data_IF_016110981400
#
_entry.id   IF_016110981400
#
_cell.length_a   1.000
_cell.length_b   1.000
_cell.length_c   1.000
_cell.angle_alpha   90.00
_cell.angle_beta   90.00
_cell.angle_gamma   90.00
#
_symmetry.space_group_name_H-M   'P 1'
#
loop_
_entity.id
_entity.type
_entity.pdbx_description
1 polymer ?
#
# COMPACT_ATOMS: atom_id res chain seq x y z
N UNK A 1 59.96 -49.88 36.82
CA UNK A 1 59.19 -49.51 36.99
C UNK A 1 58.68 -49.49 38.94
N UNK A 2 59.04 -49.12 39.59
CA UNK A 2 58.33 -47.47 40.01
C UNK A 2 58.86 -46.72 41.21
N UNK A 3 58.47 -45.24 40.99
CA UNK A 3 58.49 -43.95 41.48
C UNK A 3 57.77 -44.42 43.06
N UNK A 4 58.61 -44.08 44.43
CA UNK A 4 58.95 -42.43 44.39
C UNK A 4 57.44 -41.74 44.57
N UNK A 5 56.99 -41.05 45.60
CA UNK A 5 56.98 -40.63 47.00
C UNK A 5 55.80 -40.09 47.28
N UNK A 6 55.82 -39.73 48.52
CA UNK A 6 54.58 -39.04 49.31
C UNK A 6 54.62 -37.75 49.58
N UNK A 7 53.60 -36.81 50.37
CA UNK A 7 53.36 -35.76 50.83
C UNK A 7 52.44 -34.53 50.47
N UNK A 8 51.00 -34.47 51.54
CA UNK A 8 50.26 -33.54 52.39
C UNK A 8 51.08 -32.50 52.60
N UNK A 9 50.74 -31.42 53.70
CA UNK A 9 49.11 -30.67 53.59
C UNK A 9 49.45 -29.00 53.05
N UNK A 10 48.68 -28.09 53.38
CA UNK A 10 48.11 -26.87 53.43
C UNK A 10 47.23 -26.17 53.14
N UNK A 11 46.58 -25.61 54.05
CA UNK A 11 45.21 -24.25 53.66
C UNK A 11 45.46 -23.45 53.72
N UNK A 12 44.57 -22.43 52.95
CA UNK A 12 44.32 -20.88 53.27
C UNK A 12 43.47 -20.49 52.08
N UNK A 13 42.27 -19.53 52.23
CA UNK A 13 42.15 -18.32 51.66
C UNK A 13 41.47 -17.90 50.35
N UNK A 14 40.15 -17.81 50.14
CA UNK A 14 39.32 -17.22 49.54
C UNK A 14 39.85 -15.71 48.93
N UNK A 15 39.47 -15.46 47.41
CA UNK A 15 37.87 -14.95 46.97
C UNK A 15 37.98 -15.13 45.51
N UNK A 16 36.54 -15.55 45.32
CA UNK A 16 35.97 -16.09 43.71
C UNK A 16 36.56 -14.79 42.62
N UNK A 17 36.76 -15.64 41.06
CA UNK A 17 36.82 -14.31 40.17
C UNK A 17 35.71 -14.50 39.36
N UNK A 18 35.62 -13.47 39.01
CA UNK A 18 34.42 -13.36 38.07
C UNK A 18 34.30 -14.17 36.52
N UNK A 19 33.16 -14.62 36.49
CA UNK A 19 32.31 -15.32 34.97
C UNK A 19 32.99 -14.29 34.07
N UNK A 20 34.24 -14.61 33.71
CA UNK A 20 34.06 -14.18 32.39
C UNK A 20 33.51 -15.82 31.25
N UNK A 21 32.65 -15.19 30.48
CA UNK A 21 32.42 -16.05 29.12
C UNK A 21 31.77 -14.95 28.29
N UNK A 22 31.86 -14.18 27.25
CA UNK A 22 32.10 -14.19 25.52
C UNK A 22 30.84 -14.58 25.21
N UNK A 23 30.72 -13.59 24.18
CA UNK A 23 29.88 -13.34 23.42
C UNK A 23 28.40 -12.81 23.04
N UNK A 24 28.06 -12.46 22.07
CA UNK A 24 27.37 -12.43 21.22
C UNK A 24 26.34 -10.80 21.18
N UNK A 25 26.36 -10.56 20.47
CA UNK A 25 25.41 -8.97 19.96
C UNK A 25 24.19 -9.85 19.39
N UNK A 26 22.73 -9.22 20.49
CA UNK A 26 21.67 -9.50 19.68
C UNK A 26 20.87 -8.35 19.94
N UNK A 27 21.35 -7.43 18.47
CA UNK A 27 20.60 -6.70 18.12
C UNK A 27 19.03 -6.71 18.27
N UNK A 28 18.29 -6.50 19.59
CA UNK A 28 16.93 -6.88 19.46
C UNK A 28 16.05 -6.19 17.98
N UNK A 29 14.96 -7.27 17.34
CA UNK A 29 14.17 -6.24 16.06
C UNK A 29 13.71 -5.86 16.91
N UNK A 30 13.29 -4.58 16.75
CA UNK A 30 11.57 -3.52 17.32
C UNK A 30 10.90 -4.48 16.18
N UNK A 31 10.08 -5.01 16.26
CA UNK A 31 8.88 -5.00 15.63
C UNK A 31 7.86 -4.33 15.90
N UNK A 32 7.96 -3.47 15.43
CA UNK A 32 6.58 -2.51 14.90
C UNK A 32 5.59 -2.93 14.61
N UNK A 33 4.72 -3.24 15.18
CA UNK A 33 3.55 -3.99 14.66
C UNK A 33 2.60 -2.67 14.60
N UNK A 34 2.55 -2.69 13.30
CA UNK A 34 1.75 -2.00 12.35
C UNK A 34 0.52 -2.67 11.97
N UNK A 35 -0.14 -2.16 12.98
CA UNK A 35 -1.44 -2.17 13.19
C UNK A 35 -2.54 -0.92 12.21
N UNK A 36 -2.46 -1.45 11.28
CA UNK A 36 -3.08 -0.76 10.25
C UNK A 36 -4.87 -0.49 10.51
N UNK A 37 -5.11 0.60 11.68
CA UNK A 37 -6.17 0.87 11.67
C UNK A 37 -6.75 1.05 10.56
N UNK A 38 -7.89 1.13 10.42
CA UNK A 38 -9.01 1.80 9.40
C UNK A 38 -9.66 2.94 10.43
N UNK A 39 -9.24 4.03 10.42
CA UNK A 39 -10.27 5.65 10.70
C UNK A 39 -11.11 5.58 8.95
N UNK A 40 -12.29 5.31 9.31
CA UNK A 40 -13.52 5.88 8.54
C UNK A 40 -13.29 7.59 8.88
N UNK A 41 -12.70 8.27 8.07
CA UNK A 41 -13.29 9.73 7.85
C UNK A 41 -13.91 9.95 6.71
N UNK A 42 -15.10 10.30 7.12
CA UNK A 42 -15.85 11.14 6.13
C UNK A 42 -15.62 12.40 6.16
N UNK A 43 -15.07 12.83 5.00
CA UNK A 43 -15.03 13.93 5.09
C UNK A 43 -16.34 14.86 4.10
N UNK A 44 -16.66 15.48 4.34
CA UNK A 44 -17.48 16.86 4.21
C UNK A 44 -16.65 17.65 2.90
N UNK A 45 -16.86 17.83 1.54
CA UNK A 45 -15.92 18.53 0.96
C UNK A 45 -16.72 20.01 0.82
N UNK A 46 -16.06 20.94 1.51
CA UNK A 46 -16.30 22.36 1.31
C UNK A 46 -15.81 22.95 0.12
N UNK A 47 -16.51 23.37 -1.01
CA UNK A 47 -15.61 23.69 -2.30
C UNK A 47 -15.63 24.99 -1.65
N UNK A 48 -14.59 25.94 -1.64
CA UNK A 48 -13.87 27.30 -1.70
C UNK A 48 -13.94 27.66 -2.84
N UNK A 49 -15.02 28.19 -3.36
CA UNK A 49 -14.88 29.02 -5.06
C UNK A 49 -14.28 30.02 -4.64
N UNK A 50 -12.84 30.38 -5.46
CA UNK A 50 -12.38 31.92 -5.20
C UNK A 50 -12.62 32.72 -6.64
N UNK A 51 -13.51 33.55 -5.99
CA UNK A 51 -13.86 34.43 -7.76
C UNK A 51 -12.52 35.14 -8.10
N UNK A 52 -12.05 35.33 -9.42
CA UNK A 52 -10.99 36.08 -9.86
C UNK A 52 -11.76 37.18 -10.67
N UNK A 53 -11.99 38.13 -10.41
CA UNK A 53 -12.62 39.87 -10.69
C UNK A 53 -12.22 40.73 -9.85
N UNK A 54 -11.54 41.41 -11.01
CA UNK A 54 -11.01 42.46 -11.10
C UNK A 54 -11.55 43.28 -12.02
N UNK A 55 -12.30 44.95 -11.68
CA UNK A 55 -12.25 45.62 -12.43
C UNK A 55 -13.07 47.07 -11.59
N UNK A 56 -11.72 47.68 -11.80
CA UNK A 56 -11.91 49.26 -11.60
C UNK A 56 -11.97 49.75 -12.78
N UNK A 57 -13.19 50.49 -12.70
CA UNK A 57 -13.29 51.18 -13.61
C UNK A 57 -13.26 52.90 -13.27
N UNK A 58 -12.21 53.59 -14.00
CA UNK A 58 -12.76 54.99 -14.41
C UNK A 58 -11.65 55.63 -14.83
N UNK A 59 -11.38 56.47 -15.92
CA UNK A 59 -11.45 57.90 -16.50
C UNK A 59 -10.19 58.09 -17.48
N UNK A 60 -10.29 58.33 -18.97
CA UNK A 60 -9.76 59.20 -19.35
C UNK A 60 -8.54 58.73 -20.23
N UNK A 61 -9.20 58.83 -21.38
CA UNK A 61 -8.23 59.86 -22.89
C UNK A 61 -6.67 59.62 -23.07
N UNK A 62 -5.94 58.79 -24.36
CA UNK A 62 -5.12 59.96 -25.05
C UNK A 62 -4.28 59.00 -26.24
N UNK A 63 -4.55 59.56 -27.49
CA UNK A 63 -4.13 59.11 -28.65
C UNK A 63 -2.11 58.56 -28.74
N UNK A 64 -2.11 57.85 -29.54
CA UNK A 64 -1.06 57.99 -30.70
C UNK A 64 -0.08 55.88 -30.45
N UNK A 65 -0.29 55.78 -31.33
CA UNK A 65 1.07 55.10 -32.28
C UNK A 65 0.77 53.22 -32.58
N UNK A 66 0.61 53.04 -33.65
CA UNK A 66 0.82 51.23 -33.43
C UNK A 66 1.73 50.69 -33.26
N UNK A 67 2.76 49.80 -31.81
CA UNK A 67 3.35 48.88 -31.91
C UNK A 67 3.18 47.49 -32.37
N UNK A 68 4.57 46.89 -32.82
CA UNK A 68 4.15 45.58 -33.79
C UNK A 68 3.78 44.64 -32.53
N UNK A 69 2.73 44.10 -33.35
CA UNK A 69 2.18 42.87 -32.60
C UNK A 69 2.96 41.82 -31.81
N UNK A 70 2.61 41.94 -30.07
CA UNK A 70 2.65 40.80 -29.48
C UNK A 70 2.01 39.77 -29.40
N UNK A 71 1.75 39.02 -30.75
CA UNK A 71 1.38 37.91 -31.05
C UNK A 71 1.93 36.94 -29.39
N UNK A 72 1.41 36.82 -28.72
CA UNK A 72 1.18 36.03 -27.26
C UNK A 72 0.52 34.47 -27.78
N UNK A 73 1.89 33.62 -28.56
CA UNK A 73 1.59 32.52 -28.61
C UNK A 73 1.25 31.57 -27.07
N UNK A 74 0.33 31.96 -26.43
CA UNK A 74 0.18 31.36 -25.29
C UNK A 74 -0.54 29.73 -25.84
N UNK A 75 0.06 29.25 -26.03
CA UNK A 75 -0.06 27.72 -26.77
C UNK A 75 0.23 26.81 -25.31
N UNK A 76 -1.57 27.10 -24.62
CA UNK A 76 -1.34 26.49 -23.64
C UNK A 76 -1.73 24.82 -23.98
N UNK A 77 -0.27 24.23 -23.87
CA UNK A 77 -0.21 22.59 -24.39
C UNK A 77 -1.24 21.92 -23.45
N UNK A 78 -2.32 21.80 -24.50
CA UNK A 78 -3.42 20.67 -23.67
C UNK A 78 -3.34 19.48 -23.83
N UNK A 79 -3.40 19.06 -22.94
CA UNK A 79 -3.21 17.52 -22.39
C UNK A 79 -4.23 17.09 -23.44
N UNK A 80 -3.39 15.70 -24.89
CA UNK A 80 -4.26 15.54 -25.70
C UNK A 80 -5.55 14.29 -24.95
N UNK A 81 -6.75 14.24 -25.39
CA UNK A 81 -7.70 13.78 -24.72
C UNK A 81 -7.41 12.34 -24.92
N UNK A 82 -6.61 11.60 -25.99
CA UNK A 82 -6.24 10.41 -25.59
C UNK A 82 -5.76 9.75 -24.56
N UNK A 83 -4.35 10.78 -24.28
CA UNK A 83 -3.92 11.00 -22.59
C UNK A 83 -4.87 10.93 -21.02
N UNK A 84 -5.94 12.04 -21.66
CA UNK A 84 -7.18 11.96 -20.73
C UNK A 84 -8.01 10.78 -20.10
N UNK A 85 -8.12 10.14 -21.41
CA UNK A 85 -8.79 9.33 -21.48
C UNK A 85 -7.97 8.02 -21.14
N UNK A 86 -6.64 6.92 -21.46
CA UNK A 86 -5.92 5.98 -20.81
C UNK A 86 -5.77 6.36 -19.85
N UNK A 87 -5.29 7.29 -18.84
CA UNK A 87 -5.31 7.41 -17.54
C UNK A 87 -7.24 7.48 -16.51
N UNK A 88 -8.14 7.71 -17.42
CA UNK A 88 -9.23 7.40 -16.93
C UNK A 88 -9.57 6.40 -16.72
N UNK A 89 -9.16 5.62 -17.59
CA UNK A 89 -9.60 4.03 -17.70
C UNK A 89 -8.40 2.91 -16.82
N UNK A 90 -7.29 3.85 -16.17
CA UNK A 90 -6.46 3.30 -15.57
C UNK A 90 -7.13 3.64 -13.92
N UNK A 91 -7.57 4.79 -13.72
CA UNK A 91 -8.37 5.26 -12.73
C UNK A 91 -9.28 4.22 -12.24
N UNK A 92 -10.28 3.73 -13.24
CA UNK A 92 -11.41 3.27 -13.09
C UNK A 92 -10.84 1.87 -12.08
N UNK A 93 -9.63 0.95 -12.64
CA UNK A 93 -9.26 0.03 -12.36
C UNK A 93 -8.60 0.39 -10.41
N UNK A 94 -8.69 1.69 -10.10
CA UNK A 94 -7.82 1.83 -8.89
C UNK A 94 -9.51 2.22 -8.27
N UNK A 95 -9.98 2.62 -8.86
CA UNK A 95 -11.94 2.88 -7.89
C UNK A 95 -11.90 1.08 -7.67
N UNK A 96 -12.16 0.60 -8.57
CA UNK A 96 -12.49 -0.71 -8.24
C UNK A 96 -11.12 -1.62 -7.13
N UNK A 97 -10.11 -1.56 -7.15
CA UNK A 97 -9.20 -1.74 -6.18
C UNK A 97 -9.13 -1.60 -4.83
N UNK A 98 -9.93 0.05 -4.52
CA UNK A 98 -10.12 0.66 -3.76
C UNK A 98 -11.71 0.22 -2.42
N UNK A 99 -12.48 0.23 -3.70
CA UNK A 99 -14.06 -0.87 -3.49
C UNK A 99 -13.55 -2.32 -2.96
N UNK A 100 -12.62 -3.26 -3.53
CA UNK A 100 -12.15 -4.44 -3.54
C UNK A 100 -12.09 -4.33 -2.25
N UNK A 101 -10.92 -3.44 -1.48
CA UNK A 101 -10.15 -3.45 0.10
C UNK A 101 -11.29 -3.09 0.93
N UNK A 102 -12.49 -2.21 0.48
CA UNK A 102 -13.74 -2.78 1.55
C UNK A 102 -14.31 -4.13 1.65
N UNK A 103 -14.44 -4.63 0.63
CA UNK A 103 -15.22 -6.01 0.79
C UNK A 103 -13.73 -6.44 1.45
N UNK A 104 -12.65 -6.60 1.64
CA UNK A 104 -11.74 -7.43 2.50
C UNK A 104 -11.69 -7.03 3.73
N UNK A 105 -12.17 -5.65 4.15
CA UNK A 105 -12.71 -4.92 5.59
C UNK A 105 -13.34 -5.62 6.11
N UNK A 106 -14.74 -6.05 5.46
CA UNK A 106 -16.02 -6.46 5.92
C UNK A 106 -15.25 -7.90 6.16
N UNK A 107 -15.27 -8.73 5.27
CA UNK A 107 -14.79 -10.08 5.44
C UNK A 107 -13.59 -10.45 6.46
N UNK A 108 -12.74 -9.83 6.73
CA UNK A 108 -11.79 -9.52 8.18
C UNK A 108 -12.48 -9.46 9.37
N UNK A 109 -13.56 -8.38 9.16
CA UNK A 109 -13.98 -8.42 10.15
C UNK A 109 -14.88 -9.32 11.07
N UNK A 110 -15.92 -10.29 9.63
CA UNK A 110 -16.49 -11.32 9.56
C UNK A 110 -15.85 -12.57 10.54
N UNK A 111 -14.13 -12.66 10.23
CA UNK A 111 -13.23 -13.98 10.16
C UNK A 111 -12.79 -13.71 11.63
N UNK A 112 -13.28 -12.57 12.87
CA UNK A 112 -13.06 -12.87 14.09
C UNK A 112 -13.48 -13.82 15.12
N UNK A 113 -14.67 -14.24 14.54
CA UNK A 113 -15.35 -15.49 14.55
C UNK A 113 -15.87 -16.51 14.24
N UNK A 114 -15.59 -17.66 14.76
CA UNK A 114 -16.30 -19.05 13.99
C UNK A 114 -17.78 -19.03 13.35
N UNK A 115 -18.82 -18.29 14.14
CA UNK A 115 -19.85 -18.31 13.95
C UNK A 115 -20.40 -17.85 12.09
N UNK A 116 -19.27 -16.49 11.71
CA UNK A 116 -19.31 -15.88 11.09
C UNK A 116 -18.25 -15.68 9.72
N UNK A 117 -17.26 -17.19 10.08
CA UNK A 117 -16.22 -17.64 9.07
C UNK A 117 -16.71 -18.04 7.82
N UNK A 118 -17.60 -18.84 7.92
CA UNK A 118 -18.33 -19.36 6.56
C UNK A 118 -18.80 -18.07 5.54
N UNK A 119 -19.29 -16.78 6.22
CA UNK A 119 -19.48 -15.60 5.37
C UNK A 119 -18.44 -14.77 4.92
N UNK A 120 -17.18 -14.66 5.67
CA UNK A 120 -15.86 -14.09 5.70
C UNK A 120 -15.19 -14.99 4.61
N UNK A 121 -15.36 -16.11 4.15
CA UNK A 121 -14.67 -16.77 3.62
C UNK A 121 -15.51 -16.33 1.85
N UNK A 122 -16.72 -16.34 1.49
CA UNK A 122 -17.58 -16.02 0.45
C UNK A 122 -16.65 -14.90 0.21
N UNK A 123 -16.51 -13.94 1.13
CA UNK A 123 -16.18 -12.27 1.19
C UNK A 123 -14.69 -12.66 0.73
N UNK A 124 -13.68 -13.40 1.35
CA UNK A 124 -12.07 -13.44 0.70
C UNK A 124 -12.34 -14.28 -0.78
N UNK A 125 -13.46 -14.96 -1.17
CA UNK A 125 -13.44 -15.62 -2.41
C UNK A 125 -13.70 -14.55 -3.72
N UNK A 126 -14.79 -13.68 -3.14
CA UNK A 126 -15.06 -12.41 -4.20
C UNK A 126 -13.96 -11.65 -4.01
N UNK A 127 -13.28 -11.29 -3.30
CA UNK A 127 -11.85 -10.23 -3.15
C UNK A 127 -10.69 -11.07 -4.27
N UNK A 128 -10.48 -12.25 -3.81
CA UNK A 128 -9.68 -12.71 -4.79
C UNK A 128 -10.08 -12.71 -6.10
N UNK A 129 -11.16 -13.04 -6.04
CA UNK A 129 -12.07 -13.37 -7.96
C UNK A 129 -12.18 -11.61 -8.68
N UNK A 130 -12.32 -10.46 -7.63
CA UNK A 130 -11.99 -9.11 -7.46
C UNK A 130 -10.60 -8.59 -8.31
N UNK A 131 -9.62 -9.39 -7.76
CA UNK A 131 -8.06 -8.81 -8.02
C UNK A 131 -7.53 -9.60 -8.89
N UNK A 132 -8.14 -10.65 -9.24
CA UNK A 132 -7.88 -11.11 -10.43
C UNK A 132 -7.98 -10.80 -11.96
N UNK A 133 -9.16 -10.19 -12.07
CA UNK A 133 -10.22 -9.30 -12.90
C UNK A 133 -9.41 -7.79 -13.16
N UNK A 134 -9.23 -7.61 -11.86
CA UNK A 134 -8.36 -5.97 -11.79
C UNK A 134 -6.91 -6.13 -12.38
N UNK A 135 -5.80 -7.21 -12.38
CA UNK A 135 -4.78 -7.77 -12.93
C UNK A 135 -4.91 -7.88 -14.00
N UNK A 136 -6.06 -8.48 -14.67
CA UNK A 136 -6.37 -8.88 -16.21
C UNK A 136 -6.42 -7.67 -16.92
N UNK A 137 -7.51 -6.79 -16.62
CA UNK A 137 -7.28 -5.31 -16.70
C UNK A 137 -6.52 -4.66 -17.05
N UNK A 138 -5.69 -4.37 -15.62
CA UNK A 138 -4.21 -3.95 -16.32
C UNK A 138 -3.28 -4.68 -16.88
N UNK A 139 -2.98 -6.13 -17.42
CA UNK A 139 -2.34 -6.20 -18.36
C UNK A 139 -2.98 -5.67 -19.83
N UNK A 140 -3.78 -5.75 -20.10
CA UNK A 140 -4.56 -4.88 -20.81
C UNK A 140 -4.92 -3.82 -21.30
N UNK A 141 -4.46 -2.94 -20.09
CA UNK A 141 -4.41 -1.11 -20.64
C UNK A 141 -3.77 -0.86 -21.53
N UNK A 142 -4.26 0.32 -22.49
CA UNK A 142 -3.32 0.97 -23.33
C UNK A 142 -2.94 1.87 -22.45
N UNK A 143 -1.56 2.04 -22.76
CA UNK A 143 -0.97 3.14 -22.05
C UNK A 143 0.40 3.78 -22.78
N UNK A 144 0.23 3.30 -24.18
CA UNK A 144 1.18 4.41 -24.69
C UNK A 144 0.98 5.91 -24.78
N UNK A 145 -0.11 6.66 -24.55
CA UNK A 145 -0.21 8.17 -24.35
C UNK A 145 0.06 8.22 -22.91
N UNK A 146 0.29 7.68 -22.07
CA UNK A 146 0.69 8.34 -20.71
C UNK A 146 1.92 8.16 -20.21
N UNK A 147 2.85 8.70 -19.81
CA UNK A 147 4.24 8.97 -19.24
C UNK A 147 5.02 7.76 -18.32
N UNK A 148 5.51 7.29 -18.67
CA UNK A 148 6.01 6.20 -18.12
C UNK A 148 4.93 4.82 -18.14
N UNK A 149 4.21 5.00 -19.69
CA UNK A 149 3.04 4.01 -19.18
C UNK A 149 2.72 2.53 -19.51
N UNK A 150 4.02 1.74 -19.98
CA UNK A 150 4.56 0.55 -19.42
C UNK A 150 5.24 0.39 -17.98
N UNK A 151 5.76 1.10 -17.32
CA UNK A 151 6.48 1.24 -16.42
C UNK A 151 4.40 1.14 -15.06
N UNK A 152 4.37 1.87 -15.18
CA UNK A 152 2.81 1.96 -15.01
C UNK A 152 1.57 0.72 -15.18
N UNK A 153 1.52 0.67 -15.86
CA UNK A 153 1.06 -1.05 -16.39
C UNK A 153 1.59 -1.74 -15.54
N UNK A 154 2.94 -2.60 -15.53
CA UNK A 154 4.28 -3.20 -15.01
C UNK A 154 3.41 -3.05 -13.32
N UNK A 155 3.75 -2.05 -13.00
CA UNK A 155 3.90 -1.43 -11.69
C UNK A 155 2.37 -1.69 -10.92
N UNK A 156 1.83 -1.29 -11.51
CA UNK A 156 0.17 -1.92 -10.99
C UNK A 156 0.06 -3.46 -11.02
N UNK A 157 0.44 -4.05 -11.90
CA UNK A 157 0.03 -5.45 -12.21
C UNK A 157 0.97 -6.26 -10.96
N UNK A 158 2.05 -5.78 -10.66
CA UNK A 158 3.27 -5.89 -9.54
C UNK A 158 1.95 -5.89 -8.34
N UNK A 159 1.75 -5.01 -8.06
CA UNK A 159 1.06 -4.31 -6.69
C UNK A 159 -0.44 -5.71 -6.85
N UNK A 160 -1.05 -5.52 -7.84
CA UNK A 160 -2.59 -6.35 -7.73
C UNK A 160 -2.04 -7.62 -7.97
N UNK A 161 -0.78 -7.99 -7.96
CA UNK A 161 -0.53 -9.57 -8.00
C UNK A 161 -0.16 -10.00 -6.47
N UNK A 162 0.86 -9.37 -5.90
CA UNK A 162 1.03 -8.94 -4.35
C UNK A 162 -0.13 -9.02 -3.72
N UNK A 163 -0.88 -8.50 -3.38
CA UNK A 163 -2.60 -8.37 -3.15
C UNK A 163 -3.15 -9.83 -3.51
N UNK A 164 -2.83 -10.21 -4.39
CA UNK A 164 -4.10 -11.35 -4.57
C UNK A 164 -3.30 -12.58 -4.31
N UNK A 165 -1.81 -12.64 -3.73
CA UNK A 165 -1.36 -13.19 -2.74
C UNK A 165 -1.88 -13.52 -1.09
N UNK A 166 -1.99 -12.39 -0.89
CA UNK A 166 -2.05 -11.79 0.06
C UNK A 166 -3.61 -11.97 0.38
N UNK A 167 -4.85 -12.25 -0.70
CA UNK A 167 -6.02 -12.61 -0.38
C UNK A 167 -6.18 -13.53 -0.21
N UNK A 168 -5.54 -14.85 -0.87
CA UNK A 168 -5.57 -15.95 -1.16
C UNK A 168 -5.15 -16.86 0.02
N UNK A 169 -4.12 -16.48 0.72
CA UNK A 169 -3.84 -16.73 1.91
C UNK A 169 -4.61 -16.53 3.18
N UNK A 170 -5.42 -15.75 2.93
CA UNK A 170 -6.37 -15.18 4.26
C UNK A 170 -7.83 -16.14 3.58
N UNK A 171 -8.26 -16.40 1.98
CA UNK A 171 -8.97 -17.33 1.81
C UNK A 171 -8.44 -18.86 2.47
N UNK A 172 -7.23 -19.46 1.95
CA UNK A 172 -7.03 -20.69 2.62
C UNK A 172 -6.69 -20.98 3.83
N UNK A 173 -6.23 -19.68 5.01
CA UNK A 173 -6.53 -20.08 6.04
C UNK A 173 -8.28 -19.86 6.94
N UNK A 174 -9.00 -19.47 5.93
CA UNK A 174 -10.10 -19.21 6.76
C UNK A 174 -11.16 -20.70 6.53
N UNK A 175 -10.85 -21.20 5.10
CA UNK A 175 -11.09 -22.19 4.57
C UNK A 175 -10.61 -23.65 5.60
N UNK A 176 -9.03 -23.70 6.33
CA UNK A 176 -8.49 -24.84 7.24
C UNK A 176 -9.02 -24.34 8.53
N UNK A 177 -9.69 -23.31 8.79
CA UNK A 177 -10.40 -23.14 10.21
C UNK A 177 -11.29 -23.47 10.06
N UNK A 178 -12.06 -23.53 9.19
CA UNK A 178 -13.64 -23.98 9.72
C UNK A 178 -14.07 -25.23 10.12
N UNK A 179 -13.54 -25.77 9.57
CA UNK A 179 -13.68 -27.53 9.66
C UNK A 179 -13.87 -28.13 11.44
N UNK A 180 -13.00 -27.17 11.88
CA UNK A 180 -13.07 -27.38 13.57
C UNK A 180 -12.90 -26.41 14.55
N UNK A 181 -13.56 -24.95 13.65
CA UNK A 181 -13.95 -23.82 14.72
C UNK A 181 -14.41 -23.89 15.89
N UNK A 182 -13.70 -23.53 17.15
CA UNK A 182 -14.97 -23.06 18.33
C UNK A 182 -14.30 -21.66 18.49
N UNK A 183 -15.63 -20.80 18.78
CA UNK A 183 -15.08 -19.47 19.72
C UNK A 183 -14.86 -18.87 18.36
N UNK A 184 -13.12 -18.61 18.53
CA UNK A 184 -12.24 -17.86 17.25
C UNK A 184 -11.70 -18.94 16.52
N UNK A 185 -11.32 -18.36 16.05
CA UNK A 185 -10.35 -19.39 14.21
C UNK A 185 -9.04 -18.99 15.26
N UNK A 186 -7.98 -19.97 15.19
CA UNK A 186 -6.83 -19.93 15.65
C UNK A 186 -5.48 -20.62 14.51
N UNK A 187 -4.76 -20.14 14.06
CA UNK A 187 -4.44 -18.54 14.83
C UNK A 187 -5.39 -17.54 13.97
N UNK A 188 -5.39 -15.74 14.30
CA UNK A 188 -5.98 -15.36 14.32
C UNK A 188 -5.52 -15.10 13.14
N UNK A 189 -6.80 -13.92 12.08
CA UNK A 189 -6.18 -13.29 10.72
C UNK A 189 -5.36 -12.35 10.53
N UNK A 190 -4.75 -12.16 11.65
CA UNK A 190 -3.33 -11.44 11.88
C UNK A 190 -2.29 -11.91 11.76
N UNK A 191 -2.91 -13.42 12.25
CA UNK A 191 -0.85 -13.95 12.79
C UNK A 191 -1.14 -15.15 11.97
N UNK A 192 -1.29 -15.29 10.56
CA UNK A 192 -1.34 -15.96 9.44
C UNK A 192 -0.19 -16.44 9.40
N UNK A 193 0.87 -17.59 9.41
CA UNK A 193 2.21 -17.77 8.75
C UNK A 193 2.59 -16.94 7.72
N UNK A 194 3.57 -16.45 7.35
CA UNK A 194 3.73 -16.07 6.24
C UNK A 194 3.26 -14.88 5.37
N UNK A 195 2.12 -14.74 5.99
CA UNK A 195 1.54 -13.43 5.56
C UNK A 195 1.95 -12.09 6.00
N UNK A 196 2.70 -11.56 6.74
CA UNK A 196 3.49 -10.54 6.78
C UNK A 196 4.57 -10.40 5.79
N UNK A 197 5.45 -11.35 5.60
CA UNK A 197 6.40 -11.23 4.22
C UNK A 197 5.78 -10.48 2.92
N UNK A 198 4.26 -10.83 3.26
CA UNK A 198 3.44 -10.66 1.47
C UNK A 198 2.94 -9.50 1.83
N UNK A 199 2.71 -8.99 2.35
CA UNK A 199 1.52 -7.89 3.32
C UNK A 199 3.03 -6.60 2.83
N UNK A 200 4.05 -7.04 3.01
CA UNK A 200 5.39 -5.97 2.85
C UNK A 200 5.53 -6.03 1.62
N UNK A 201 5.58 -6.90 0.97
CA UNK A 201 5.99 -6.94 -0.91
C UNK A 201 4.52 -6.20 -1.27
N UNK A 202 3.71 -6.42 -0.37
CA UNK A 202 2.28 -6.04 -1.45
C UNK A 202 2.48 -4.15 -1.21
N UNK A 203 2.62 -3.91 0.01
CA UNK A 203 2.70 -2.45 0.79
C UNK A 203 4.18 -1.81 -0.21
N UNK A 204 5.16 -2.31 -0.68
CA UNK A 204 6.21 -1.55 -1.27
C UNK A 204 5.86 -1.76 -2.87
N UNK A 205 5.28 -2.68 -3.53
CA UNK A 205 4.55 -2.27 -4.69
C UNK A 205 3.73 -1.63 -4.93
N UNK A 206 2.79 -1.10 -4.15
CA UNK A 206 2.09 -0.12 -4.07
C UNK A 206 2.39 1.29 -4.03
N UNK A 207 3.69 1.47 -2.63
CA UNK A 207 4.16 2.17 -2.98
C UNK A 207 4.92 3.48 -4.38
N UNK A 208 5.47 2.19 -4.82
CA UNK A 208 6.39 2.54 -6.19
C UNK A 208 5.15 2.79 -7.02
N UNK A 209 4.15 2.21 -7.30
CA UNK A 209 3.21 2.48 -8.10
C UNK A 209 2.36 3.85 -7.95
N UNK A 210 2.38 4.47 -6.56
CA UNK A 210 1.97 5.76 -6.59
C UNK A 210 3.00 6.89 -6.98
N UNK A 211 4.07 6.26 -6.68
CA UNK A 211 5.08 7.27 -7.09
C UNK A 211 5.07 7.58 -8.41
N UNK A 212 4.69 6.48 -9.51
CA UNK A 212 4.36 6.55 -10.75
C UNK A 212 2.92 7.48 -11.37
N UNK A 213 1.72 7.04 -10.50
CA UNK A 213 0.15 7.09 -10.78
C UNK A 213 0.24 8.68 -10.48
N UNK A 214 0.87 9.07 -9.40
CA UNK A 214 0.44 10.82 -8.91
C UNK A 214 0.79 12.14 -9.97
N UNK A 215 1.98 11.86 -10.73
CA UNK A 215 2.26 12.94 -11.18
C UNK A 215 1.77 12.95 -12.61
N UNK A 216 1.44 11.57 -13.35
CA UNK A 216 0.11 11.23 -14.65
C UNK A 216 -1.57 12.19 -13.83
N UNK A 217 -1.76 11.26 -12.67
CA UNK A 217 -3.12 11.99 -12.44
C UNK A 217 -3.11 13.48 -12.15
N UNK A 218 -2.38 14.08 -11.66
CA UNK A 218 -2.24 15.52 -11.50
C UNK A 218 -2.02 15.95 -12.96
N UNK A 219 -1.54 15.56 -13.99
CA UNK A 219 -1.64 16.16 -15.49
C UNK A 219 -2.74 16.23 -15.70
N UNK A 220 -3.50 14.31 -15.71
CA UNK A 220 -4.91 14.19 -16.35
C UNK A 220 -5.85 14.61 -15.89
N UNK A 221 -5.68 15.51 -14.80
CA UNK A 221 -6.80 16.04 -14.04
C UNK A 221 -7.68 14.39 -12.82
N UNK A 222 -6.77 13.50 -13.30
CA UNK A 222 -7.76 12.22 -12.14
C UNK A 222 -7.20 12.18 -10.54
N UNK A 223 -7.59 11.88 -9.79
CA UNK A 223 -7.38 11.80 -8.51
C UNK A 223 -6.43 11.11 -8.24
N UNK A 224 -5.34 11.65 -7.25
CA UNK A 224 -3.98 10.99 -6.85
C UNK A 224 -4.77 10.15 -5.85
N UNK A 225 -3.72 8.73 -5.63
CA UNK A 225 -4.10 8.03 -4.60
C UNK A 225 -3.05 8.04 -3.36
N UNK A 226 -3.33 7.07 -2.30
CA UNK A 226 -2.64 6.96 -1.24
C UNK A 226 -2.25 5.57 -1.72
N UNK A 227 -0.89 4.97 -1.16
CA UNK A 227 -0.64 3.55 -1.43
C UNK A 227 -1.59 2.46 -1.04
N UNK A 228 -2.79 2.74 -0.03
CA UNK A 228 -3.63 2.30 1.03
C UNK A 228 -4.99 2.01 0.04
N UNK A 229 -5.11 2.79 -1.00
CA UNK A 229 -6.50 2.74 -2.10
C UNK A 229 -5.77 2.34 -3.29
N UNK A 230 -4.17 1.39 -3.22
CA UNK A 230 -4.59 0.93 -4.81
C UNK A 230 -4.48 -0.75 -4.76
#
# INVERSE_FOLDING_TARGET
>A
MPMGGPGDPGYGGYPPPQRGNSGGGTSKPLLAAVAALVTIAVGSVVFVVWPSGDSSSASTSTSSSPSPGNTQVAQKDEIPAETKQQAAVLNKVLDDSAATRSVLGGALGRAGKCKTLPQAIRGFEKVAQRRQNQLSRTRNLEVDKLANGERLRGSLANALTASLQVDQVLLRWAQKNQRNCRGKPRPSAAQVPGRAAIERRATTAKQKFVVLWNPVAKKTGQPQRSWKRV
#
